data_IF_041498605408
#
_entry.id   IF_041498605408
#
_cell.length_a   1.000
_cell.length_b   1.000
_cell.length_c   1.000
_cell.angle_alpha   90.00
_cell.angle_beta   90.00
_cell.angle_gamma   90.00
#
_symmetry.space_group_name_H-M   'P 1'
#
loop_
_entity.id
_entity.type
_entity.pdbx_description
1 polymer ?
#
# COMPACT_ATOMS: atom_id res chain seq x y z
N UNK A 1 -25.19 15.28 10.93
CA UNK A 1 -24.77 16.68 11.48
C UNK A 1 -23.07 16.25 11.92
N UNK A 2 -22.37 17.04 11.33
CA UNK A 2 -21.14 17.21 11.34
C UNK A 2 -20.43 18.06 13.06
N UNK A 3 -21.29 18.57 13.13
CA UNK A 3 -21.02 20.06 14.02
C UNK A 3 -19.93 21.07 13.65
N UNK A 4 -19.88 21.56 12.38
CA UNK A 4 -19.17 22.24 11.70
C UNK A 4 -17.48 21.37 11.90
N UNK A 5 -17.27 20.14 12.09
CA UNK A 5 -16.01 19.11 11.65
C UNK A 5 -15.94 18.99 10.57
N UNK A 6 -14.94 18.45 9.63
CA UNK A 6 -14.56 18.32 8.34
C UNK A 6 -14.70 16.81 8.40
N UNK A 7 -15.89 16.35 6.86
CA UNK A 7 -15.91 14.94 6.50
C UNK A 7 -14.56 14.21 5.52
N UNK A 8 -14.18 13.56 5.93
CA UNK A 8 -13.36 13.23 5.12
C UNK A 8 -13.52 11.60 4.31
N UNK A 9 -13.02 10.92 3.41
CA UNK A 9 -12.55 9.56 2.80
C UNK A 9 -11.99 8.72 4.40
N UNK A 10 -12.14 7.53 4.55
CA UNK A 10 -11.58 7.10 5.12
C UNK A 10 -9.75 6.81 4.63
N UNK A 11 -8.94 6.42 5.56
CA UNK A 11 -7.58 7.09 4.75
C UNK A 11 -7.20 5.17 4.23
N UNK A 12 -6.10 5.41 3.43
CA UNK A 12 -6.10 4.33 2.77
C UNK A 12 -4.70 3.53 2.91
N UNK A 13 -3.98 2.54 3.12
CA UNK A 13 -2.50 2.70 3.10
C UNK A 13 -2.21 1.60 1.60
N UNK A 14 -1.37 2.31 1.12
CA UNK A 14 -1.03 1.78 -0.53
C UNK A 14 -0.54 0.55 -0.26
N UNK A 15 0.36 0.58 0.46
CA UNK A 15 1.17 -0.65 0.43
C UNK A 15 1.87 -0.86 1.96
N UNK A 16 1.87 -2.31 2.72
CA UNK A 16 2.12 -2.71 4.20
C UNK A 16 2.41 -3.81 4.38
N UNK A 17 3.06 -4.38 5.46
CA UNK A 17 3.30 -5.74 5.81
C UNK A 17 3.09 -5.57 7.50
N UNK A 18 1.44 -6.89 7.51
CA UNK A 18 1.14 -6.82 8.84
C UNK A 18 1.76 -7.64 10.54
N UNK A 19 2.83 -8.28 9.18
CA UNK A 19 3.86 -9.44 9.85
C UNK A 19 5.17 -8.14 10.95
N UNK A 20 5.04 -7.22 10.25
CA UNK A 20 6.76 -6.35 10.70
C UNK A 20 5.63 -5.76 11.78
N UNK A 21 4.85 -5.62 12.14
CA UNK A 21 4.15 -5.37 13.37
C UNK A 21 3.84 -6.77 14.55
N UNK A 22 4.75 -7.59 14.07
CA UNK A 22 4.81 -8.88 14.73
C UNK A 22 3.01 -9.00 15.19
N UNK A 23 2.00 -8.79 14.52
CA UNK A 23 0.66 -8.92 14.74
C UNK A 23 -0.13 -9.96 13.50
N UNK A 24 -1.30 -10.37 14.03
CA UNK A 24 -2.35 -10.66 12.73
C UNK A 24 -3.40 -9.66 12.36
N UNK A 25 -3.78 -10.01 11.57
CA UNK A 25 -4.82 -8.77 11.21
C UNK A 25 -6.16 -8.30 11.99
N UNK A 26 -6.51 -8.83 13.04
CA UNK A 26 -7.36 -8.29 14.25
C UNK A 26 -6.80 -7.53 14.60
N UNK A 27 -5.65 -8.27 15.07
CA UNK A 27 -5.01 -7.02 16.14
C UNK A 27 -4.34 -5.75 15.42
N UNK A 28 -3.97 -6.27 14.24
CA UNK A 28 -3.41 -4.86 13.23
C UNK A 28 -4.51 -3.77 12.93
N UNK A 29 -5.57 -4.27 12.45
CA UNK A 29 -6.85 -3.52 12.50
C UNK A 29 -7.17 -2.75 13.51
N UNK A 30 -7.53 -3.27 14.87
CA UNK A 30 -7.78 -3.01 16.30
C UNK A 30 -6.97 -1.50 16.29
N UNK A 31 -5.53 -1.70 16.36
CA UNK A 31 -4.44 -0.91 15.77
C UNK A 31 -4.33 0.54 15.40
N UNK A 32 -5.29 0.26 14.27
CA UNK A 32 -4.97 1.06 13.35
C UNK A 32 -6.02 2.25 12.89
N UNK A 33 -7.42 1.56 13.52
CA UNK A 33 -8.68 1.98 13.62
C UNK A 33 -8.57 3.40 13.92
N UNK A 34 -8.70 3.73 15.47
CA UNK A 34 -8.23 4.79 15.95
C UNK A 34 -7.73 5.59 15.36
N UNK A 35 -6.82 5.36 14.31
CA UNK A 35 -6.15 6.52 13.38
C UNK A 35 -6.43 6.60 12.01
N UNK A 36 -7.63 6.53 11.72
CA UNK A 36 -8.50 6.65 10.75
C UNK A 36 -8.37 5.94 9.49
N UNK A 37 -7.38 5.10 9.72
CA UNK A 37 -7.06 3.72 8.57
C UNK A 37 -8.32 2.69 8.23
N UNK A 38 -9.23 3.09 7.05
CA UNK A 38 -10.17 1.82 6.78
C UNK A 38 -10.04 1.02 5.84
N UNK A 39 -8.84 1.27 5.26
CA UNK A 39 -8.21 0.57 4.23
C UNK A 39 -7.05 0.51 3.95
N UNK A 40 -6.72 -0.96 3.87
CA UNK A 40 -5.20 -1.58 3.56
C UNK A 40 -4.52 -2.38 2.35
N UNK A 41 -3.64 -2.41 1.88
CA UNK A 41 -3.09 -3.21 1.16
C UNK A 41 -1.88 -3.64 1.06
N UNK A 42 -2.48 -5.13 2.02
CA UNK A 42 -1.23 -5.76 2.85
C UNK A 42 -0.35 -7.12 1.43
N UNK A 43 0.86 -7.13 1.57
CA UNK A 43 1.63 -8.11 1.29
C UNK A 43 2.17 -8.87 2.11
N UNK A 44 1.41 -10.27 2.26
CA UNK A 44 2.04 -11.07 3.30
C UNK A 44 2.89 -11.96 3.10
N UNK A 45 4.08 -11.63 2.66
CA UNK A 45 5.26 -12.21 1.88
C UNK A 45 6.13 -12.84 3.47
N UNK A 46 6.17 -12.30 4.33
CA UNK A 46 6.94 -13.02 5.47
C UNK A 46 6.40 -14.29 6.10
N UNK A 47 5.02 -14.45 6.05
CA UNK A 47 4.09 -15.73 6.63
C UNK A 47 4.48 -16.09 4.90
N UNK A 48 4.57 -15.76 4.16
CA UNK A 48 4.69 -16.96 2.74
C UNK A 48 5.77 -17.37 2.62
N UNK A 49 7.04 -16.95 3.57
CA UNK A 49 8.32 -17.55 3.40
C UNK A 49 8.41 -18.86 4.35
N UNK A 50 7.02 -18.44 5.45
CA UNK A 50 7.18 -19.91 6.74
C UNK A 50 6.47 -20.78 6.39
N UNK A 51 5.17 -20.44 5.73
CA UNK A 51 4.27 -21.24 5.72
C UNK A 51 3.95 -21.55 4.44
N UNK A 52 4.24 -20.65 2.99
CA UNK A 52 4.19 -20.93 1.92
C UNK A 52 2.83 -20.22 1.32
N UNK A 53 1.56 -21.05 0.64
CA UNK A 53 0.28 -20.44 0.33
C UNK A 53 -0.84 -20.60 1.53
N UNK A 54 -0.52 -21.19 2.50
CA UNK A 54 -1.08 -21.67 3.42
C UNK A 54 -1.21 -20.69 4.36
N UNK A 55 -0.05 -20.06 4.52
CA UNK A 55 0.05 -18.89 4.95
C UNK A 55 -0.54 -17.60 4.90
N UNK A 56 -0.43 -16.98 3.08
CA UNK A 56 -0.77 -16.42 2.57
C UNK A 56 -2.42 -16.28 2.85
N UNK A 57 -3.31 -17.55 2.91
CA UNK A 57 -4.51 -18.05 2.80
C UNK A 57 -5.18 -17.90 4.52
N UNK A 58 -3.98 -17.91 5.74
CA UNK A 58 -4.31 -17.86 6.91
C UNK A 58 -4.99 -16.19 6.99
N UNK A 59 -3.78 -15.20 6.51
CA UNK A 59 -3.93 -14.12 6.98
C UNK A 59 -5.02 -13.33 5.89
N UNK A 60 -5.00 -13.71 4.56
CA UNK A 60 -6.19 -13.33 3.75
C UNK A 60 -7.31 -13.57 4.65
N UNK A 61 -7.66 -15.09 4.75
CA UNK A 61 -9.19 -15.17 5.26
C UNK A 61 -9.84 -14.41 6.29
N UNK A 62 -8.46 -14.22 7.63
CA UNK A 62 -8.97 -13.55 8.78
C UNK A 62 -8.66 -11.90 8.25
N UNK A 63 -7.84 -11.18 7.24
CA UNK A 63 -8.32 -9.64 6.48
C UNK A 63 -9.58 -9.40 6.35
N UNK A 64 -10.34 -10.67 5.51
CA UNK A 64 -12.16 -10.45 5.66
C UNK A 64 -12.64 -10.45 6.56
N UNK A 65 -12.19 -10.73 7.62
CA UNK A 65 -13.20 -10.78 9.32
C UNK A 65 -13.19 -9.68 9.54
N UNK A 66 -12.61 -8.70 9.14
CA UNK A 66 -11.93 -7.47 10.01
C UNK A 66 -13.00 -6.28 9.78
N UNK A 67 -13.66 -5.26 10.48
CA UNK A 67 -14.54 -4.06 10.24
C UNK A 67 -14.19 -3.50 9.50
N UNK A 68 -13.10 -3.12 9.05
CA UNK A 68 -12.02 -2.52 8.07
C UNK A 68 -12.46 -3.08 6.48
N UNK A 69 -11.88 -2.33 5.48
CA UNK A 69 -11.08 -3.08 4.14
C UNK A 69 -9.72 -3.44 4.32
N UNK A 70 -9.09 -4.70 4.71
CA UNK A 70 -8.05 -5.36 4.12
C UNK A 70 -7.78 -5.80 3.27
N UNK A 71 -7.26 -5.94 1.65
CA UNK A 71 -7.23 -6.47 0.50
C UNK A 71 -5.56 -7.16 0.24
N UNK A 72 -5.62 -8.37 0.11
CA UNK A 72 -4.79 -8.77 0.01
C UNK A 72 -3.69 -8.84 -1.23
N UNK A 73 -2.56 -8.46 -1.52
CA UNK A 73 -1.82 -8.65 -2.12
C UNK A 73 -0.83 -10.04 -2.36
N UNK A 74 -0.85 -10.88 -3.72
CA UNK A 74 -0.18 -12.11 -3.29
C UNK A 74 0.91 -12.02 -3.49
N UNK A 75 1.60 -12.40 -2.27
CA UNK A 75 3.01 -12.49 -2.37
C UNK A 75 3.88 -13.22 -3.59
N UNK A 76 4.90 -12.25 -4.41
CA UNK A 76 5.41 -12.33 -5.44
C UNK A 76 6.60 -13.68 -5.81
N UNK A 77 7.00 -13.29 -4.12
CA UNK A 77 8.81 -13.48 -3.86
C UNK A 77 8.76 -14.07 -2.81
N UNK A 78 9.02 -15.45 -2.90
CA UNK A 78 9.21 -16.57 -1.53
C UNK A 78 9.91 -17.36 -2.23
N UNK A 79 11.36 -17.29 -1.76
CA UNK A 79 11.74 -16.32 -1.61
C UNK A 79 12.43 -15.51 -2.52
N UNK A 80 12.82 -13.86 -2.05
CA UNK A 80 12.81 -12.39 -2.66
C UNK A 80 14.28 -12.63 -3.44
N UNK A 81 15.10 -13.57 -3.20
CA UNK A 81 16.55 -13.66 -3.74
C UNK A 81 16.91 -15.23 -3.78
N UNK A 82 16.31 -16.01 -4.83
CA UNK A 82 16.81 -17.39 -4.70
C UNK A 82 18.34 -17.95 -4.90
N UNK A 83 18.13 -18.77 -3.26
CA UNK A 83 20.05 -19.05 -3.53
C UNK A 83 20.71 -18.38 -3.00
N UNK A 84 20.02 -17.35 -2.15
CA UNK A 84 21.12 -16.53 -1.44
C UNK A 84 20.21 -16.06 0.40
N UNK A 85 18.40 -16.48 0.44
CA UNK A 85 17.94 -16.65 1.83
C UNK A 85 17.70 -18.44 1.79
N UNK A 86 17.67 -18.21 3.24
CA UNK A 86 16.92 -19.44 3.83
C UNK A 86 15.17 -19.35 4.02
N UNK A 87 14.54 -20.03 2.84
CA UNK A 87 12.48 -19.92 3.35
C UNK A 87 12.47 -21.47 3.80
N UNK A 88 11.67 -21.59 3.87
CA UNK A 88 10.95 -22.90 4.44
C UNK A 88 9.84 -23.29 3.59
N UNK A 89 9.50 -22.59 2.76
CA UNK A 89 8.31 -22.50 0.90
C UNK A 89 8.89 -21.46 0.27
N UNK A 90 8.52 -22.28 -1.02
CA UNK A 90 8.65 -21.48 -2.46
C UNK A 90 7.47 -20.93 -2.82
N UNK A 91 6.86 -19.68 -3.48
CA UNK A 91 6.01 -19.30 -3.89
C UNK A 91 5.67 -20.02 -5.27
N UNK A 92 5.32 -20.17 -6.00
CA UNK A 92 5.23 -20.87 -7.67
C UNK A 92 4.51 -19.86 -8.46
N UNK A 93 4.55 -19.72 -9.94
CA UNK A 93 3.63 -18.64 -10.56
C UNK A 93 2.34 -19.59 -10.40
N UNK A 94 1.99 -21.37 -10.38
CA UNK A 94 0.38 -21.91 -10.48
C UNK A 94 -0.27 -21.12 -8.65
N UNK A 95 0.53 -21.04 -7.89
CA UNK A 95 0.38 -20.61 -6.40
C UNK A 95 -0.64 -19.08 -6.63
N UNK A 96 0.43 -18.29 -6.99
CA UNK A 96 0.10 -16.60 -7.78
C UNK A 96 -1.16 -17.14 -8.96
N UNK A 97 -1.52 -17.62 -9.22
CA UNK A 97 -2.68 -17.99 -10.50
C UNK A 97 -4.13 -18.55 -9.66
N UNK A 98 -3.32 -19.40 -9.06
CA UNK A 98 -4.49 -19.93 -7.59
C UNK A 98 -5.12 -18.56 -7.43
N UNK A 99 -4.34 -18.22 -6.17
CA UNK A 99 -4.72 -17.21 -5.09
C UNK A 99 -5.08 -15.67 -6.18
N UNK A 100 -5.06 -15.70 -7.28
CA UNK A 100 -5.49 -14.40 -8.15
C UNK A 100 -7.23 -14.82 -8.24
N UNK A 101 -7.79 -16.01 -7.70
CA UNK A 101 -9.25 -15.83 -8.42
C UNK A 101 -9.62 -15.92 -6.56
N UNK A 102 -9.28 -15.95 -5.42
CA UNK A 102 -9.67 -15.46 -4.59
C UNK A 102 -10.16 -14.28 -3.90
N UNK A 103 -11.67 -14.26 -3.47
CA UNK A 103 -12.46 -12.97 -3.51
C UNK A 103 -11.39 -12.26 -2.33
N UNK A 104 -11.11 -10.99 -2.66
CA UNK A 104 -10.17 -9.76 -1.85
C UNK A 104 -8.51 -10.05 -1.95
N UNK A 105 -8.45 -10.64 -2.93
CA UNK A 105 -7.16 -10.89 -3.44
C UNK A 105 -7.27 -9.88 -4.31
N UNK A 106 -6.15 -8.17 -4.47
CA UNK A 106 -6.18 -7.40 -5.45
C UNK A 106 -5.06 -6.95 -6.13
N UNK A 107 -4.07 -7.74 -6.33
CA UNK A 107 -2.91 -7.76 -6.90
C UNK A 107 -1.99 -8.82 -6.61
N UNK A 108 -0.54 -8.63 -7.20
CA UNK A 108 0.24 -9.47 -6.73
C UNK A 108 1.19 -8.33 -5.95
N UNK A 109 1.61 -8.65 -5.18
CA UNK A 109 2.59 -8.24 -3.88
C UNK A 109 3.86 -7.61 -4.74
N UNK A 110 5.17 -7.06 -3.68
CA UNK A 110 5.99 -6.63 -4.38
C UNK A 110 6.97 -7.32 -5.19
N UNK A 111 7.57 -6.96 -6.43
CA UNK A 111 8.29 -8.06 -7.31
C UNK A 111 9.71 -7.44 -6.45
N UNK A 112 10.10 -7.94 -5.87
CA UNK A 112 11.50 -7.88 -5.12
C UNK A 112 12.47 -8.60 -6.01
N UNK A 113 12.37 -9.49 -6.92
CA UNK A 113 13.03 -10.37 -7.82
C UNK A 113 12.97 -9.50 -8.69
N UNK A 114 13.39 -8.05 -9.05
CA UNK A 114 13.61 -6.94 -10.25
C UNK A 114 14.77 -7.96 -10.71
N UNK A 115 15.95 -8.62 -10.43
CA UNK A 115 16.87 -8.76 -11.25
C UNK A 115 16.26 -9.98 -12.37
N UNK A 116 15.29 -10.67 -11.79
CA UNK A 116 14.96 -11.69 -12.58
C UNK A 116 13.91 -11.12 -13.33
N UNK A 117 13.10 -10.30 -13.52
CA UNK A 117 12.20 -9.60 -14.53
C UNK A 117 13.33 -8.94 -15.66
N UNK A 118 14.39 -8.25 -14.89
CA UNK A 118 14.99 -7.81 -16.10
C UNK A 118 15.76 -8.52 -16.73
N UNK A 119 16.27 -9.93 -16.77
CA UNK A 119 16.46 -10.76 -17.08
C UNK A 119 15.79 -11.48 -17.76
N UNK A 120 14.22 -11.99 -17.66
CA UNK A 120 13.59 -12.35 -18.15
C UNK A 120 13.51 -13.70 -17.60
N UNK A 121 13.28 -13.76 -15.77
CA UNK A 121 13.32 -15.09 -15.65
C UNK A 121 11.86 -15.67 -15.84
N UNK A 122 11.45 -17.13 -16.60
CA UNK A 122 10.51 -17.70 -17.03
C UNK A 122 8.93 -17.89 -16.03
N UNK A 123 9.58 -17.72 -14.11
CA UNK A 123 8.64 -17.80 -13.24
C UNK A 123 8.34 -16.67 -12.80
N UNK A 124 9.55 -15.31 -12.81
CA UNK A 124 8.65 -14.06 -12.39
C UNK A 124 7.87 -13.44 -13.51
N UNK A 125 8.03 -13.83 -15.21
CA UNK A 125 7.35 -13.40 -15.77
C UNK A 125 5.44 -14.49 -16.11
N UNK A 126 6.00 -15.30 -15.51
CA UNK A 126 4.82 -15.65 -15.41
C UNK A 126 3.66 -15.25 -14.18
N UNK A 127 4.14 -15.28 -13.03
CA UNK A 127 3.30 -14.68 -12.30
C UNK A 127 2.94 -13.26 -12.35
N UNK A 128 3.74 -12.41 -12.97
CA UNK A 128 3.28 -11.15 -13.41
C UNK A 128 1.84 -11.15 -14.62
N UNK A 129 2.19 -12.62 -15.63
CA UNK A 129 1.51 -12.54 -16.78
C UNK A 129 -0.33 -13.39 -16.25
N UNK A 130 0.11 -14.14 -14.69
CA UNK A 130 -1.11 -14.68 -13.87
C UNK A 130 -1.90 -13.36 -13.45
N UNK A 131 -1.20 -12.65 -12.53
CA UNK A 131 -1.81 -11.03 -12.42
C UNK A 131 -2.72 -10.64 -13.26
N UNK A 132 -1.62 -9.57 -14.70
CA UNK A 132 -2.55 -9.09 -15.79
C UNK A 132 -3.63 -9.85 -16.40
N UNK A 133 -3.75 -11.35 -16.36
CA UNK A 133 -4.42 -12.00 -17.42
C UNK A 133 -5.95 -11.88 -16.32
N UNK A 134 -5.96 -11.71 -15.12
CA UNK A 134 -6.83 -11.54 -14.09
C UNK A 134 -7.16 -9.97 -13.65
N UNK A 135 -6.66 -9.44 -14.83
CA UNK A 135 -6.71 -8.01 -14.16
C UNK A 135 -6.59 -7.12 -13.49
N UNK A 136 -5.84 -7.30 -12.61
CA UNK A 136 -4.85 -6.92 -11.14
C UNK A 136 -3.86 -6.33 -11.17
N UNK A 137 -3.68 -5.62 -10.67
CA UNK A 137 -2.22 -4.24 -10.72
C UNK A 137 -1.19 -5.53 -10.22
N UNK A 138 -0.27 -5.43 -10.73
CA UNK A 138 1.57 -5.66 -10.30
C UNK A 138 2.05 -4.59 -8.90
N UNK A 139 2.30 -5.31 -8.14
CA UNK A 139 3.25 -4.21 -6.57
C UNK A 139 4.55 -4.30 -7.74
N UNK A 140 5.35 -3.47 -6.94
CA UNK A 140 6.96 -3.14 -7.55
C UNK A 140 7.87 -2.77 -6.29
N UNK A 141 8.84 -3.18 -6.28
CA UNK A 141 9.84 -3.02 -5.46
C UNK A 141 11.31 -2.70 -6.18
N UNK A 142 11.57 -1.88 -6.95
CA UNK A 142 12.74 -1.59 -7.49
C UNK A 142 14.08 -0.96 -6.68
N UNK A 143 14.45 -1.77 -5.83
CA UNK A 143 15.39 -1.04 -4.64
C UNK A 143 16.84 -0.60 -5.68
N UNK A 144 17.30 -0.87 -6.77
CA UNK A 144 18.40 -0.65 -7.28
C UNK A 144 18.48 0.93 -7.67
N UNK A 145 19.77 1.29 -7.41
CA UNK A 145 19.95 2.77 -7.96
C UNK A 145 20.36 3.15 -9.03
N UNK A 146 20.04 2.61 -10.32
CA UNK A 146 20.31 2.49 -11.59
C UNK A 146 18.48 2.77 -11.71
N UNK A 147 18.55 3.85 -12.78
CA UNK A 147 17.35 4.12 -13.30
C UNK A 147 17.63 4.38 -14.91
N UNK A 148 17.95 3.12 -15.57
CA UNK A 148 18.62 3.15 -17.01
C UNK A 148 17.74 2.03 -17.71
N UNK A 149 18.28 1.00 -18.35
CA UNK A 149 18.06 0.61 -18.57
C UNK A 149 17.13 -0.69 -18.46
N UNK A 150 18.06 -1.09 -17.10
CA UNK A 150 17.47 -2.44 -16.37
C UNK A 150 15.93 -1.81 -15.71
N UNK A 151 15.89 -0.48 -15.34
CA UNK A 151 14.63 -0.11 -15.15
C UNK A 151 13.91 0.03 -15.91
N UNK A 152 14.28 0.54 -17.10
CA UNK A 152 12.89 0.43 -18.09
C UNK A 152 12.35 -0.95 -18.26
N UNK A 153 13.23 -1.66 -18.57
CA UNK A 153 12.78 -2.96 -18.52
C UNK A 153 11.91 -3.47 -17.66
N UNK A 154 12.40 -3.44 -15.81
CA UNK A 154 11.52 -3.56 -14.93
C UNK A 154 9.92 -3.48 -15.48
N UNK A 155 10.04 -2.06 -15.48
CA UNK A 155 8.72 -1.26 -15.80
C UNK A 155 7.93 -2.02 -16.51
N UNK A 156 9.07 -2.07 -18.29
CA UNK A 156 7.98 -3.09 -19.26
C UNK A 156 7.59 -4.51 -18.68
N UNK A 157 8.15 -5.05 -17.77
CA UNK A 157 8.09 -6.22 -17.51
C UNK A 157 6.92 -6.57 -16.90
N UNK A 158 6.07 -5.31 -16.23
CA UNK A 158 4.45 -5.23 -15.96
C UNK A 158 4.30 -4.30 -14.77
N UNK A 159 5.64 -4.28 -13.62
CA UNK A 159 4.98 -3.44 -12.32
C UNK A 159 4.72 -2.32 -12.32
N UNK A 160 3.40 -1.71 -11.88
CA UNK A 160 2.29 -0.42 -12.06
C UNK A 160 2.79 0.52 -11.46
N UNK A 161 3.71 0.20 -10.08
CA UNK A 161 3.95 1.23 -8.83
C UNK A 161 5.42 0.53 -8.28
N UNK A 162 5.91 1.62 -7.16
CA UNK A 162 7.23 0.77 -6.65
C UNK A 162 6.84 2.01 -5.44
N UNK A 163 7.31 1.66 -3.97
CA UNK A 163 8.14 2.36 -3.23
C UNK A 163 9.33 2.38 -2.54
N UNK A 164 10.64 1.82 -3.70
CA UNK A 164 11.71 1.76 -3.05
C UNK A 164 12.69 2.74 -3.84
N UNK A 165 11.38 4.30 -3.93
CA UNK A 165 12.11 5.44 -4.49
C UNK A 165 12.87 6.05 -2.57
N UNK A 166 13.81 6.36 -2.87
CA UNK A 166 14.32 7.10 -1.76
C UNK A 166 14.74 8.82 -1.75
N UNK A 167 14.44 9.37 -2.75
CA UNK A 167 14.58 10.60 -3.37
C UNK A 167 13.79 11.27 -4.51
N UNK A 168 13.98 12.59 -4.14
CA UNK A 168 13.38 13.31 -5.25
C UNK A 168 13.04 12.83 -6.69
N UNK A 169 14.67 12.11 -7.24
CA UNK A 169 14.96 12.03 -8.62
C UNK A 169 14.77 10.33 -8.86
N UNK A 170 14.10 9.50 -7.66
CA UNK A 170 13.86 8.11 -7.78
C UNK A 170 12.04 8.36 -8.08
N UNK A 171 11.20 9.20 -7.59
CA UNK A 171 9.80 9.45 -7.77
C UNK A 171 9.84 10.00 -9.13
N UNK A 172 10.78 11.19 -9.33
CA UNK A 172 9.83 11.43 -10.92
C UNK A 172 10.44 10.46 -11.73
N UNK A 173 11.75 9.34 -11.75
CA UNK A 173 11.81 8.55 -12.81
C UNK A 173 10.55 7.45 -12.53
N UNK A 174 9.60 7.11 -11.62
CA UNK A 174 9.06 6.08 -11.61
C UNK A 174 7.52 7.14 -12.13
N UNK A 175 7.49 8.14 -12.69
CA UNK A 175 5.92 8.68 -12.93
C UNK A 175 6.21 8.90 -14.73
N UNK A 176 7.88 9.37 -14.73
CA UNK A 176 7.92 9.71 -15.97
C UNK A 176 8.02 8.15 -16.97
N UNK A 177 8.11 7.23 -16.54
CA UNK A 177 7.78 5.78 -16.77
C UNK A 177 6.20 5.22 -16.43
N UNK A 178 5.38 5.95 -16.24
CA UNK A 178 3.95 5.40 -15.67
C UNK A 178 3.60 4.67 -14.40
N UNK A 179 4.55 4.24 -13.58
CA UNK A 179 4.48 3.96 -12.52
C UNK A 179 3.71 4.58 -11.68
N UNK A 180 3.49 4.31 -10.56
CA UNK A 180 2.88 5.26 -9.39
C UNK A 180 3.84 4.92 -8.65
N UNK A 181 4.13 6.25 -7.95
CA UNK A 181 5.71 6.45 -6.74
C UNK A 181 4.79 6.59 -5.17
N UNK A 182 4.89 5.09 -4.81
CA UNK A 182 4.49 5.43 -3.57
C UNK A 182 5.27 5.59 -2.47
N UNK A 183 5.34 6.76 -1.46
CA UNK A 183 6.06 7.62 -0.51
C UNK A 183 6.01 7.44 0.67
N UNK A 184 6.93 6.15 1.36
CA UNK A 184 6.88 5.57 2.71
C UNK A 184 7.24 6.33 3.87
N UNK A 185 6.12 6.48 4.80
CA UNK A 185 6.95 6.42 6.29
C UNK A 185 6.57 5.29 7.56
N UNK A 186 7.19 4.54 6.88
CA UNK A 186 6.90 3.41 8.21
C UNK A 186 7.73 3.70 9.79
N UNK A 187 8.41 2.35 10.07
CA UNK A 187 9.44 2.25 11.42
C UNK A 187 10.61 2.52 10.96
N UNK A 188 11.13 2.68 9.93
CA UNK A 188 12.82 2.26 9.58
C UNK A 188 12.26 3.38 8.49
N UNK A 189 11.38 3.17 7.42
CA UNK A 189 11.93 4.56 6.10
C UNK A 189 11.06 5.52 6.23
N UNK A 190 11.73 6.74 5.90
CA UNK A 190 11.42 7.86 6.12
C UNK A 190 10.98 8.87 4.73
N UNK A 191 11.57 8.21 3.21
CA UNK A 191 11.21 8.52 2.28
C UNK A 191 10.26 9.89 1.92
N UNK A 192 8.99 10.25 2.62
CA UNK A 192 7.81 10.96 2.19
C UNK A 192 8.54 12.42 1.52
N UNK A 193 9.69 12.83 2.97
CA UNK A 193 10.67 14.22 3.01
C UNK A 193 10.93 14.62 2.09
N UNK A 194 11.84 13.85 1.58
CA UNK A 194 12.51 13.72 -0.15
C UNK A 194 12.43 13.13 -0.97
N UNK A 195 11.07 12.80 -1.14
CA UNK A 195 9.85 12.68 -2.49
C UNK A 195 8.71 14.02 -2.84
N UNK A 196 8.19 14.53 -1.48
CA UNK A 196 7.33 15.25 -1.70
C UNK A 196 7.77 16.30 -2.51
N UNK A 197 8.82 16.95 -2.83
CA UNK A 197 9.47 18.22 -3.73
C UNK A 197 9.34 17.61 -5.09
N UNK A 198 9.01 16.10 -5.18
CA UNK A 198 8.65 16.39 -6.66
C UNK A 198 6.99 16.70 -6.76
N UNK A 199 6.54 16.77 -5.77
CA UNK A 199 4.96 17.59 -6.11
C UNK A 199 5.25 18.82 -6.04
N UNK A 200 5.52 19.13 -4.67
CA UNK A 200 5.98 20.72 -4.17
C UNK A 200 6.39 21.53 -4.53
N UNK A 201 7.71 21.13 -5.00
CA UNK A 201 8.92 22.11 -5.74
C UNK A 201 9.12 21.87 -7.40
N UNK A 202 8.82 20.72 -7.80
CA UNK A 202 8.90 20.48 -9.39
C UNK A 202 7.37 20.26 -9.98
N UNK A 203 6.37 20.49 -9.04
CA UNK A 203 4.92 20.57 -9.46
C UNK A 203 4.09 19.08 -10.70
N UNK A 204 5.15 18.29 -10.10
CA UNK A 204 4.39 17.01 -10.65
C UNK A 204 2.72 16.55 -10.58
N UNK A 205 2.49 15.93 -11.75
CA UNK A 205 0.90 15.81 -10.97
C UNK A 205 0.60 14.76 -9.63
N UNK A 206 -0.10 15.39 -8.55
CA UNK A 206 0.01 14.51 -7.87
C UNK A 206 -1.26 13.25 -7.72
N UNK A 207 -1.78 13.12 -8.75
CA UNK A 207 -2.18 11.51 -9.05
C UNK A 207 -1.43 10.62 -9.48
N UNK A 208 0.04 11.14 -9.27
CA UNK A 208 0.84 9.78 -9.76
C UNK A 208 1.00 9.22 -8.71
N UNK A 209 0.86 10.17 -7.53
CA UNK A 209 1.59 9.52 -6.23
C UNK A 209 0.39 8.92 -4.99
N UNK A 210 1.18 8.16 -4.11
CA UNK A 210 0.31 7.07 -3.44
C UNK A 210 1.52 7.72 -1.73
N UNK A 211 0.63 7.99 -0.82
CA UNK A 211 1.23 7.81 0.41
C UNK A 211 0.96 5.82 1.18
N UNK A 212 1.89 5.49 1.60
CA UNK A 212 1.93 4.30 2.50
C UNK A 212 3.49 3.98 3.65
N UNK A 213 2.74 3.21 4.36
CA UNK A 213 3.91 2.61 5.59
C UNK A 213 4.89 1.89 5.64
N UNK A 214 4.93 1.18 4.59
CA UNK A 214 5.73 -0.31 4.17
C UNK A 214 5.63 -1.00 5.76
N UNK A 215 6.54 -0.88 6.17
CA UNK A 215 7.32 -1.63 7.77
C UNK A 215 6.62 -0.70 8.73
N UNK A 216 5.91 -1.13 9.70
CA UNK A 216 5.35 -0.31 10.77
C UNK A 216 5.29 -1.51 11.84
N UNK A 217 6.37 -0.63 12.74
CA UNK A 217 6.12 -1.91 14.32
C UNK A 217 5.62 -1.42 15.13
N UNK A 218 4.78 -2.49 16.06
CA UNK A 218 3.91 -2.14 16.69
C UNK A 218 4.15 -1.11 17.87
N UNK A 219 5.01 -0.68 18.12
CA UNK A 219 5.56 0.31 19.43
C UNK A 219 5.37 1.72 18.27
N UNK A 220 5.74 1.79 16.84
CA UNK A 220 4.84 3.22 16.03
C UNK A 220 3.78 3.39 16.26
N UNK A 221 2.68 2.14 15.85
CA UNK A 221 1.62 2.14 15.89
C UNK A 221 0.91 2.82 17.08
N UNK A 222 1.32 2.17 18.41
CA UNK A 222 0.77 2.41 19.43
C UNK A 222 1.54 3.80 19.43
N UNK A 223 2.60 4.28 19.51
CA UNK A 223 3.06 6.03 20.13
C UNK A 223 3.25 7.20 19.23
N UNK A 224 2.60 6.70 17.65
CA UNK A 224 2.80 8.10 16.43
C UNK A 224 1.54 7.45 15.72
N UNK A 225 0.95 6.49 15.64
CA UNK A 225 -0.17 6.53 14.68
C UNK A 225 0.17 5.68 13.31
N UNK A 226 -0.79 5.99 12.25
CA UNK A 226 -0.58 4.97 11.01
C UNK A 226 -0.73 6.18 10.02
N UNK A 227 -1.73 5.93 9.06
CA UNK A 227 -1.88 6.36 7.74
C UNK A 227 -2.55 8.46 8.57
N UNK A 228 -2.81 8.96 9.45
CA UNK A 228 -3.07 10.11 9.72
C UNK A 228 -1.38 10.59 9.86
N UNK A 229 -0.36 10.09 10.60
CA UNK A 229 0.73 9.87 10.36
C UNK A 229 1.75 10.19 9.38
N UNK A 230 1.16 9.76 8.74
CA UNK A 230 2.12 9.63 6.96
C UNK A 230 1.32 10.38 5.97
N UNK A 231 0.00 11.30 6.11
CA UNK A 231 -0.58 12.25 6.03
C UNK A 231 -0.20 13.61 6.67
N UNK A 232 0.11 13.58 7.66
CA UNK A 232 0.34 15.08 8.45
C UNK A 232 2.08 14.94 8.22
N UNK A 233 3.09 14.46 8.06
CA UNK A 233 3.86 14.27 7.59
C UNK A 233 3.99 14.78 6.92
N UNK A 234 3.58 14.43 5.44
CA UNK A 234 3.42 15.09 4.09
C UNK A 234 2.85 16.63 4.14
N UNK A 235 1.83 17.02 4.66
CA UNK A 235 1.70 18.32 4.97
C UNK A 235 2.66 19.37 5.62
N UNK A 236 3.56 18.49 6.70
CA UNK A 236 4.54 19.28 7.12
C UNK A 236 5.54 19.22 6.94
N UNK A 237 5.65 18.36 5.77
CA UNK A 237 6.57 18.77 4.49
C UNK A 237 6.58 19.72 3.36
N UNK A 238 5.35 20.68 3.41
CA UNK A 238 4.63 21.73 2.40
C UNK A 238 3.69 21.22 1.75
N UNK A 239 3.20 19.57 1.53
CA UNK A 239 1.85 19.18 0.90
C UNK A 239 0.44 20.14 1.22
N UNK A 240 -0.25 20.38 -0.11
CA UNK A 240 -1.39 20.65 0.65
C UNK A 240 -2.18 19.59 1.14
N UNK A 241 -3.00 20.17 2.27
CA UNK A 241 -3.98 19.05 2.95
C UNK A 241 -4.70 18.39 2.12
N UNK A 242 -5.43 19.02 1.10
CA UNK A 242 -6.44 18.40 0.32
C UNK A 242 -5.20 17.61 -1.00
N UNK A 243 -4.49 17.45 -1.23
CA UNK A 243 -3.32 17.01 -1.77
C UNK A 243 -2.81 15.77 -1.18
N UNK A 244 -2.30 16.02 -0.26
CA UNK A 244 -1.77 14.47 1.13
C UNK A 244 -3.03 13.83 1.08
N UNK A 245 -4.39 14.20 1.20
CA UNK A 245 -5.98 13.28 1.68
C UNK A 245 -5.76 12.19 0.82
N UNK A 246 -5.75 13.26 -0.68
CA UNK A 246 -6.36 12.30 -1.92
C UNK A 246 -5.09 11.64 -2.24
N UNK A 247 -3.59 11.54 -2.11
CA UNK A 247 -2.80 10.74 -2.14
C UNK A 247 -2.81 9.59 -1.07
N UNK A 248 -3.68 9.87 0.03
CA UNK A 248 -3.91 8.48 0.79
C UNK A 248 -5.19 8.44 0.60
N UNK A 249 -6.24 8.16 0.05
CA UNK A 249 -7.34 8.25 -0.05
C UNK A 249 -7.79 7.68 -1.73
N UNK A 250 -8.32 8.33 -2.55
CA UNK A 250 -8.95 8.50 -4.05
C UNK A 250 -7.90 8.31 -5.19
N UNK A 251 -6.13 8.35 -5.00
CA UNK A 251 -4.69 7.63 -5.62
C UNK A 251 -4.64 6.58 -5.48
N UNK A 252 -4.76 6.07 -3.95
CA UNK A 252 -4.66 4.97 -3.91
C UNK A 252 -5.96 3.75 -4.17
N UNK A 253 -7.39 4.10 -4.21
CA UNK A 253 -8.44 3.21 -4.70
C UNK A 253 -8.72 3.28 -6.02
N UNK A 254 -7.94 4.37 -6.98
CA UNK A 254 -8.00 4.71 -8.37
C UNK A 254 -6.77 3.14 -8.92
N UNK A 255 -5.93 3.43 -8.17
CA UNK A 255 -4.52 2.78 -8.42
C UNK A 255 -4.76 1.39 -8.54
N UNK A 256 -5.49 0.61 -7.39
CA UNK A 256 -6.44 -1.03 -7.46
C UNK A 256 -7.81 -0.74 -7.84
N UNK A 257 -7.84 0.07 -8.89
CA UNK A 257 -9.40 -0.25 -9.31
C UNK A 257 -10.60 -0.03 -8.73
N UNK A 258 -10.42 0.34 -7.83
CA UNK A 258 -11.22 0.48 -6.36
C UNK A 258 -11.83 2.22 -6.68
N UNK A 259 -11.95 2.63 -6.96
CA UNK A 259 -12.52 4.15 -7.11
C UNK A 259 -13.70 4.29 -7.13
N UNK A 260 -14.68 3.51 -7.69
CA UNK A 260 -15.94 3.25 -7.60
C UNK A 260 -16.50 2.49 -6.57
N UNK A 261 -15.54 2.27 -5.36
CA UNK A 261 -16.24 1.70 -4.02
C UNK A 261 -15.42 2.40 -3.05
N UNK A 262 -14.38 2.79 -2.76
CA UNK A 262 -13.37 3.75 -2.05
C UNK A 262 -12.95 5.10 -2.13
N UNK A 263 -12.61 5.63 -1.42
CA UNK A 263 -11.24 6.56 -1.55
C UNK A 263 -11.92 8.00 -1.95
N UNK A 264 -13.56 8.67 -1.58
CA UNK A 264 -14.22 9.81 -1.90
C UNK A 264 -15.43 9.31 -1.18
N UNK A 265 -15.99 10.09 -0.86
CA UNK A 265 -17.41 10.34 0.07
C UNK A 265 -18.57 10.69 -1.31
N UNK A 266 -18.77 9.68 -1.74
CA UNK A 266 -20.23 9.89 -3.09
C UNK A 266 -21.46 8.44 -2.76
N UNK A 267 -22.76 9.12 -2.83
CA UNK A 267 -23.56 7.90 -3.25
C UNK A 267 -22.98 6.89 -4.05
N UNK A 268 -23.62 5.87 -3.41
CA UNK A 268 -23.10 4.22 -3.83
C UNK A 268 -21.74 3.82 -3.55
N UNK A 269 -21.12 4.65 -2.81
CA UNK A 269 -19.48 4.12 -2.01
C UNK A 269 -19.87 4.03 -0.83
N UNK A 270 -18.70 2.75 -0.59
CA UNK A 270 -18.27 2.24 0.61
C UNK A 270 -18.29 3.60 2.12
N UNK A 271 -18.98 3.67 2.74
CA UNK A 271 -19.32 4.84 4.02
C UNK A 271 -18.02 4.15 4.77
N UNK A 272 -17.13 4.66 4.09
CA UNK A 272 -15.36 5.03 5.41
C UNK A 272 -15.27 6.13 5.06
N UNK A 273 -15.21 6.47 6.08
CA UNK A 273 -15.31 8.08 6.81
C UNK A 273 -14.51 8.75 7.83
N UNK A 274 -14.12 9.59 7.89
CA UNK A 274 -13.70 10.19 9.25
C UNK A 274 -14.06 11.49 9.30
N UNK A 275 -14.36 11.89 10.82
CA UNK A 275 -14.69 13.30 11.24
C UNK A 275 -13.47 14.28 11.98
N UNK A 276 -13.49 14.85 11.52
CA UNK A 276 -11.58 15.54 12.25
C UNK A 276 -12.04 16.90 12.37
N UNK A 277 -11.67 17.94 13.26
CA UNK A 277 -11.53 19.52 13.50
C UNK A 277 -11.06 20.30 12.49
N UNK A 278 -9.67 19.88 12.33
CA UNK A 278 -8.43 20.25 11.59
C UNK A 278 -7.76 19.63 10.67
N UNK A 279 -7.74 20.07 9.23
CA UNK A 279 -7.11 18.96 8.13
C UNK A 279 -5.59 19.14 8.03
N UNK A 280 -4.99 19.82 9.11
CA UNK A 280 -3.56 20.17 8.63
C UNK A 280 -3.00 19.03 9.99
N UNK A 281 -3.69 19.17 11.44
CA UNK A 281 -3.04 18.05 12.34
C UNK A 281 -3.38 17.19 12.62
N UNK A 282 -4.75 16.74 11.87
CA UNK A 282 -5.58 15.59 11.55
C UNK A 282 -5.98 14.98 12.99
N UNK A 283 -6.34 15.35 13.67
CA UNK A 283 -7.13 14.95 15.16
C UNK A 283 -8.30 13.73 14.48
N UNK A 284 -8.09 12.38 14.90
CA UNK A 284 -9.32 11.56 14.28
C UNK A 284 -9.89 11.64 15.52
N UNK A 285 -11.23 12.01 15.13
CA UNK A 285 -12.16 11.98 16.35
C UNK A 285 -13.68 11.10 15.95
N UNK A 286 -13.59 10.83 14.60
CA UNK A 286 -15.01 9.44 14.81
C UNK A 286 -14.14 8.94 13.30
N UNK A 287 -14.06 7.72 13.28
CA UNK A 287 -14.12 6.78 12.39
C UNK A 287 -15.62 5.83 11.99
N UNK A 288 -15.70 6.28 11.03
CA UNK A 288 -16.67 5.35 10.17
C UNK A 288 -16.27 4.54 9.19
N UNK A 289 -16.57 2.69 9.63
CA UNK A 289 -15.82 1.93 8.42
C UNK A 289 -17.23 0.96 7.83
N UNK A 290 -17.51 0.85 6.38
CA UNK A 290 -19.02 0.31 5.82
C UNK A 290 -19.80 0.82 6.52
N UNK A 291 -20.53 1.64 7.09
CA UNK A 291 -21.38 2.42 7.89
C UNK A 291 -21.37 2.05 9.28
N UNK A 292 -20.39 1.68 9.99
CA UNK A 292 -20.45 1.46 11.27
C UNK A 292 -19.67 2.10 11.95
N UNK A 293 -20.04 2.63 12.92
CA UNK A 293 -18.94 3.52 14.01
C UNK A 293 -18.20 2.44 14.51
N UNK A 294 -17.06 2.80 14.18
CA UNK A 294 -15.76 1.45 14.69
C UNK A 294 -14.66 2.27 15.47
N UNK A 295 -14.78 3.63 15.61
CA UNK A 295 -13.76 4.12 16.53
C UNK A 295 -14.41 6.03 16.96
N UNK A 296 -14.32 6.23 18.35
CA UNK A 296 -14.58 8.09 18.75
C UNK A 296 -13.42 8.05 19.92
N UNK A 297 -12.76 9.15 19.63
CA UNK A 297 -12.16 9.95 20.05
C UNK A 297 -10.65 8.88 20.71
N UNK A 298 -10.12 7.98 19.16
CA UNK A 298 -8.97 7.03 19.64
C UNK A 298 -9.45 5.97 20.34
#
# INVERSE_FOLDING_TARGET
DAGGRYLIPGLCDGHMHIESGMLIPAEFAAAVIPYGTTTMFTDPHEIANVLGLAGVRMMHDEALLQPINIFTQMPSCAPSAPGLETTGFEISADDVAEAMAWPGIIGLGEMMNFPGVVNGDPQMLAEIAATQNAGKTVGGHYASPDKGIAFSAYVAGGAADDHEGTAEADAIARVRLGMKSMMRLGSAWYDVESQITAITEKGLDPRNFILCTDDCHSGTLVNAGHMNRVVRHAIDCGCDPLIALQMATINTATHFGLERELGSIAPGRRADMILTSDLKTLPIEHVIARGQTVAIDG
#
